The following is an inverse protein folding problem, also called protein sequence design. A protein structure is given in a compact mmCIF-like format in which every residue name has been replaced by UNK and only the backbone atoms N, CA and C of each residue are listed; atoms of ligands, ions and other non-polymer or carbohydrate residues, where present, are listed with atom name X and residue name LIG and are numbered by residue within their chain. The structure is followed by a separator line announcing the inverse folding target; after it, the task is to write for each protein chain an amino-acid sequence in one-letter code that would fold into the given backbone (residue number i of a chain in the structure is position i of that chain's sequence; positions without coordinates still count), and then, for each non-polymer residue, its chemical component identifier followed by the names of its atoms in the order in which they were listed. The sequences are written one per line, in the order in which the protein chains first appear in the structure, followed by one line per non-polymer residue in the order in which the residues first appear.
data_IF_497124930240
#
_entry.id   IF_497124930240
#
_cell.length_a   1.000
_cell.length_b   1.000
_cell.length_c   1.000
_cell.angle_alpha   90.00
_cell.angle_beta   90.00
_cell.angle_gamma   90.00
#
_symmetry.space_group_name_H-M   'P 1'
#
loop_
_entity.id
_entity.type
_entity.pdbx_description
1 polymer ?
#
# COMPACT_ATOMS: atom_id res chain seq x y z
N UNK A 1 19.32 24.91 -75.75
CA UNK A 1 20.60 24.95 -75.02
C UNK A 1 20.96 23.99 -74.16
N UNK A 2 21.72 23.00 -74.09
CA UNK A 2 22.15 21.43 -73.99
C UNK A 2 22.36 21.63 -72.56
N UNK A 3 21.41 20.46 -72.24
CA UNK A 3 21.85 18.95 -71.82
C UNK A 3 22.62 18.81 -70.57
N UNK A 4 21.79 17.79 -69.59
CA UNK A 4 22.44 16.95 -68.85
C UNK A 4 21.76 15.82 -68.36
N UNK A 5 21.75 14.79 -68.32
CA UNK A 5 21.11 13.31 -67.82
C UNK A 5 22.02 13.24 -67.01
N UNK A 6 21.64 12.24 -66.06
CA UNK A 6 21.86 10.91 -65.17
C UNK A 6 21.86 11.19 -63.83
N UNK A 7 20.17 10.68 -63.17
CA UNK A 7 20.59 9.21 -62.61
C UNK A 7 21.34 8.52 -61.93
N UNK A 8 20.38 7.94 -60.54
CA UNK A 8 20.16 6.75 -59.77
C UNK A 8 19.57 7.00 -59.05
N UNK A 9 19.24 6.16 -57.89
CA UNK A 9 17.84 4.75 -58.07
C UNK A 9 18.10 3.81 -56.61
N UNK A 10 16.85 3.58 -56.48
CA UNK A 10 16.53 2.18 -55.29
C UNK A 10 16.15 2.61 -54.08
N UNK A 11 15.31 2.02 -54.02
CA UNK A 11 14.02 1.30 -53.26
C UNK A 11 13.92 1.40 -51.75
N UNK A 12 13.42 1.19 -51.11
CA UNK A 12 12.36 0.14 -50.39
C UNK A 12 10.51 -0.11 -50.49
N UNK A 13 10.52 -1.45 -50.87
CA UNK A 13 9.52 -2.39 -50.37
C UNK A 13 9.03 -2.06 -48.71
N UNK A 14 8.04 -1.52 -48.32
CA UNK A 14 7.49 -2.35 -47.42
C UNK A 14 5.78 -2.43 -47.70
N UNK A 15 4.87 -3.32 -47.97
CA UNK A 15 3.78 -3.49 -47.03
C UNK A 15 2.78 -2.68 -46.11
N UNK A 16 1.64 -2.16 -46.08
CA UNK A 16 1.35 -2.23 -44.39
C UNK A 16 -0.16 -2.74 -44.78
N UNK A 17 -0.65 -3.80 -44.33
CA UNK A 17 -1.39 -4.18 -44.11
C UNK A 17 -1.96 -3.95 -43.27
N UNK A 18 -3.70 -3.25 -43.06
CA UNK A 18 -4.87 -3.18 -42.47
C UNK A 18 -4.24 -3.85 -41.28
N UNK A 19 -4.42 -3.09 -39.98
CA UNK A 19 -4.35 -3.72 -38.57
C UNK A 19 -5.37 -2.57 -37.92
N UNK A 20 -6.35 -3.28 -38.34
CA UNK A 20 -7.53 -2.96 -36.97
C UNK A 20 -7.32 -2.97 -35.39
N UNK A 21 -6.79 -1.78 -35.07
CA UNK A 21 -6.10 -1.48 -33.64
C UNK A 21 -7.46 -2.12 -32.56
N UNK A 22 -7.72 -3.59 -31.86
CA UNK A 22 -8.68 -3.46 -31.05
C UNK A 22 -7.98 -2.64 -30.12
N UNK A 23 -9.18 -2.17 -29.83
CA UNK A 23 -9.39 -0.81 -28.42
C UNK A 23 -9.89 -2.08 -27.30
N UNK A 24 -8.40 -2.51 -27.03
CA UNK A 24 -8.37 -3.36 -25.96
C UNK A 24 -8.39 -2.70 -24.73
N UNK A 25 -9.23 -2.08 -24.15
CA UNK A 25 -9.42 -1.29 -22.62
C UNK A 25 -8.79 -2.96 -21.89
N UNK A 26 -7.64 -2.48 -21.39
CA UNK A 26 -7.18 -3.00 -20.66
C UNK A 26 -7.52 -2.49 -19.56
N UNK A 27 -8.09 -3.34 -19.13
CA UNK A 27 -9.31 -2.91 -17.42
C UNK A 27 -7.43 -3.49 -16.63
N UNK A 28 -6.46 -2.31 -16.66
CA UNK A 28 -5.53 -2.18 -15.39
C UNK A 28 -6.43 -2.44 -13.97
N UNK A 29 -6.43 -3.53 -13.33
CA UNK A 29 -6.80 -4.00 -12.11
C UNK A 29 -6.70 -2.50 -11.09
N UNK A 30 -8.03 -2.01 -11.29
CA UNK A 30 -7.96 -0.60 -10.44
C UNK A 30 -7.68 -1.58 -8.92
N UNK A 31 -6.27 -1.44 -8.51
CA UNK A 31 -5.77 -1.12 -7.88
C UNK A 31 -5.90 -0.09 -6.18
N UNK A 32 -7.38 -0.88 -5.47
CA UNK A 32 -8.20 -0.43 -4.80
C UNK A 32 -6.90 -0.59 -3.10
N UNK A 33 -7.29 0.82 -2.51
CA UNK A 33 -6.46 0.92 -1.15
C UNK A 33 -7.37 -0.42 -0.29
N UNK A 34 -7.18 -1.10 0.55
CA UNK A 34 -8.05 -1.98 1.49
C UNK A 34 -8.57 -1.19 2.87
N UNK A 35 -7.66 0.75 2.69
CA UNK A 35 -8.27 1.37 3.93
C UNK A 35 -9.26 2.42 3.62
N UNK A 36 -10.48 2.78 3.89
CA UNK A 36 -11.35 4.03 3.90
C UNK A 36 -11.01 5.02 4.21
N UNK A 37 -11.73 5.91 3.70
CA UNK A 37 -10.94 7.23 4.03
C UNK A 37 -9.27 7.33 4.17
N UNK A 38 -8.91 6.97 3.31
CA UNK A 38 -7.32 7.32 3.12
C UNK A 38 -6.97 8.55 2.61
N UNK A 39 -7.74 9.58 2.05
CA UNK A 39 -7.68 10.96 1.80
C UNK A 39 -8.31 11.88 2.79
N UNK A 40 -9.01 11.08 3.92
CA UNK A 40 -9.47 12.07 5.06
C UNK A 40 -10.64 12.95 4.61
N UNK A 41 -11.21 12.88 3.59
CA UNK A 41 -12.63 13.50 3.32
C UNK A 41 -13.27 13.28 3.94
N UNK A 42 -13.98 12.24 4.50
CA UNK A 42 -15.36 11.87 5.60
C UNK A 42 -14.50 12.32 7.46
N UNK A 43 -15.40 12.72 7.97
CA UNK A 43 -15.00 13.04 8.88
C UNK A 43 -16.12 14.70 9.54
N UNK A 44 -15.93 14.87 11.28
CA UNK A 44 -16.25 16.07 11.30
C UNK A 44 -15.60 16.85 12.25
N UNK A 45 -16.00 18.34 11.80
CA UNK A 45 -14.30 19.32 12.15
C UNK A 45 -12.96 18.51 12.24
N UNK A 46 -12.18 18.98 13.33
CA UNK A 46 -10.84 18.38 13.34
C UNK A 46 -10.60 16.32 13.24
N UNK A 47 -11.51 16.28 13.16
CA UNK A 47 -11.43 14.27 13.54
C UNK A 47 -11.70 13.69 11.90
N UNK A 48 -10.95 12.69 11.52
CA UNK A 48 -11.45 11.95 10.37
C UNK A 48 -11.81 10.58 10.25
N UNK A 49 -13.21 10.09 9.74
CA UNK A 49 -13.55 9.18 10.35
C UNK A 49 -12.86 8.02 10.17
N UNK A 50 -12.93 6.64 11.15
CA UNK A 50 -12.46 5.90 10.96
C UNK A 50 -10.80 5.82 11.10
N UNK A 51 -10.43 6.92 11.63
CA UNK A 51 -8.56 7.45 11.89
C UNK A 51 -8.72 7.85 13.24
N UNK A 52 -7.56 7.50 14.02
CA UNK A 52 -7.39 8.05 15.35
C UNK A 52 -6.28 8.88 15.49
N UNK A 53 -6.10 10.10 15.55
CA UNK A 53 -5.47 11.48 16.46
C UNK A 53 -5.85 11.57 17.89
N UNK A 54 -4.23 11.10 18.29
CA UNK A 54 -3.64 10.71 19.87
C UNK A 54 -2.02 12.02 20.20
N UNK A 55 -1.98 11.65 21.13
CA UNK A 55 -1.12 12.15 21.70
C UNK A 55 -1.06 13.52 22.50
N UNK A 56 -0.18 14.19 22.83
CA UNK A 56 -0.08 15.27 23.75
C UNK A 56 -0.17 16.79 22.95
N UNK A 57 0.18 16.79 21.32
CA UNK A 57 -0.64 17.71 20.33
C UNK A 57 -0.98 16.61 19.51
N UNK A 58 -2.14 16.26 19.08
CA UNK A 58 -3.23 15.11 18.46
C UNK A 58 -3.05 15.40 16.52
N UNK A 59 -2.69 15.74 15.71
CA UNK A 59 -2.74 15.75 14.60
C UNK A 59 -4.70 16.12 14.46
N UNK A 60 -5.22 16.88 13.48
CA UNK A 60 -6.52 17.33 12.84
C UNK A 60 -6.90 17.29 11.46
N UNK A 61 -7.99 17.10 11.61
CA UNK A 61 -8.24 17.02 9.82
C UNK A 61 -8.54 18.32 9.68
N UNK A 62 -7.70 18.75 8.41
CA UNK A 62 -7.80 20.27 8.31
C UNK A 62 -8.12 20.46 6.32
N UNK A 63 -8.88 21.34 6.23
CA UNK A 63 -8.91 22.08 4.90
C UNK A 63 -7.99 22.88 4.44
N UNK A 64 -6.85 23.48 5.32
CA UNK A 64 -6.34 24.08 4.98
C UNK A 64 -4.87 24.14 3.65
N UNK A 65 -4.74 22.52 3.29
CA UNK A 65 -3.79 22.21 2.36
C UNK A 65 -4.27 20.83 2.28
N UNK A 66 -4.53 19.90 1.29
CA UNK A 66 -5.14 18.82 1.07
C UNK A 66 -4.06 18.40 -0.44
N UNK A 67 -3.49 17.11 -1.01
CA UNK A 67 -3.13 16.68 -1.93
C UNK A 67 -3.76 16.31 -2.65
N UNK A 68 -5.26 15.37 -2.29
CA UNK A 68 -6.31 15.55 -3.05
C UNK A 68 -7.35 15.77 -2.31
N UNK A 69 -8.74 16.13 -3.03
CA UNK A 69 -9.38 16.41 -2.39
C UNK A 69 -9.60 17.83 -1.94
N UNK A 70 -10.49 17.97 -0.22
CA UNK A 70 -10.35 19.02 0.22
C UNK A 70 -9.85 18.97 1.78
N UNK A 71 -9.47 17.76 2.01
CA UNK A 71 -8.79 17.58 3.58
C UNK A 71 -7.48 16.84 3.30
N UNK A 72 -6.80 17.45 5.15
CA UNK A 72 -5.67 16.55 5.01
C UNK A 72 -5.39 15.88 6.45
N UNK A 73 -4.69 15.11 6.94
CA UNK A 73 -4.25 15.31 7.90
C UNK A 73 -3.33 16.38 8.79
N UNK A 74 -3.11 17.53 9.43
CA UNK A 74 -2.57 18.02 9.89
C UNK A 74 -1.88 18.00 10.78
N UNK A 75 -0.48 18.05 10.68
CA UNK A 75 0.24 18.27 12.18
C UNK A 75 1.28 19.19 12.67
N UNK A 76 1.12 19.61 14.05
CA UNK A 76 1.82 20.95 14.25
C UNK A 76 2.18 20.85 15.87
N UNK A 77 3.59 20.75 15.58
CA UNK A 77 3.93 20.48 17.00
C UNK A 77 4.99 21.82 17.36
N UNK A 78 4.96 21.94 18.66
CA UNK A 78 5.48 23.12 19.26
C UNK A 78 5.97 22.56 20.99
N UNK A 79 7.48 22.83 20.71
CA UNK A 79 7.49 22.19 22.70
C UNK A 79 7.30 23.57 23.43
N UNK A 80 6.61 22.88 24.97
CA UNK A 80 6.46 23.58 26.15
C UNK A 80 8.10 23.78 26.90
N UNK A 81 8.66 24.63 26.89
CA UNK A 81 10.06 24.68 27.22
C UNK A 81 10.66 23.74 26.50
N UNK A 82 11.40 22.56 27.46
CA UNK A 82 12.40 21.82 26.87
C UNK A 82 11.73 20.49 26.83
N UNK A 83 10.53 20.51 26.89
CA UNK A 83 9.55 18.96 26.81
C UNK A 83 9.26 19.22 25.37
N UNK A 84 9.73 17.65 25.03
CA UNK A 84 9.20 16.84 23.40
C UNK A 84 7.75 16.88 23.04
N UNK A 85 7.49 17.42 22.33
CA UNK A 85 5.58 17.40 21.60
C UNK A 85 5.31 16.16 20.51
N UNK A 86 4.26 15.28 20.89
CA UNK A 86 4.38 14.03 20.01
C UNK A 86 2.84 13.99 19.65
N UNK A 87 2.61 13.75 18.02
CA UNK A 87 1.70 13.64 17.44
C UNK A 87 1.39 12.00 16.94
N UNK A 88 0.56 11.12 17.26
CA UNK A 88 0.17 10.51 16.26
C UNK A 88 -1.04 10.39 15.30
N UNK A 89 -0.68 9.45 14.37
CA UNK A 89 -2.30 9.14 13.01
C UNK A 89 -1.82 7.41 12.99
N UNK A 90 -3.71 7.49 13.40
CA UNK A 90 -3.49 5.74 13.65
C UNK A 90 -4.52 5.23 12.43
N UNK A 91 -4.30 3.80 12.16
CA UNK A 91 -5.41 3.29 11.28
C UNK A 91 -5.62 1.56 11.80
N UNK A 92 -5.92 1.10 12.28
CA UNK A 92 -6.48 -0.06 12.34
C UNK A 92 -7.34 -0.64 11.11
N UNK A 93 -6.77 -1.98 10.13
CA UNK A 93 -7.67 -2.88 9.19
C UNK A 93 -7.74 -4.08 9.75
N UNK A 94 -8.89 -4.31 10.26
CA UNK A 94 -9.26 -5.39 10.46
C UNK A 94 -10.17 -6.02 9.41
N UNK A 95 -9.54 -7.81 9.77
CA UNK A 95 -10.00 -8.36 8.42
C UNK A 95 -8.94 -9.29 8.33
N UNK A 96 -9.34 -10.63 7.43
CA UNK A 96 -8.42 -11.46 7.24
C UNK A 96 -7.31 -10.93 5.96
N UNK A 97 -6.47 -10.83 6.32
CA UNK A 97 -5.34 -10.60 5.50
C UNK A 97 -4.59 -11.49 4.83
N UNK A 98 -4.65 -11.72 3.72
CA UNK A 98 -4.44 -12.91 2.86
C UNK A 98 -2.75 -12.78 2.90
N UNK A 99 -2.15 -13.93 3.34
CA UNK A 99 -0.85 -14.36 3.49
C UNK A 99 -0.32 -14.73 2.33
N UNK A 100 0.99 -13.81 2.41
CA UNK A 100 1.63 -14.58 1.00
C UNK A 100 1.26 -13.69 -0.40
N UNK A 101 0.34 -12.76 -0.25
CA UNK A 101 0.14 -11.65 -1.03
C UNK A 101 1.71 -10.79 -0.91
N UNK A 102 2.09 -9.68 -1.66
CA UNK A 102 2.87 -8.58 -1.85
C UNK A 102 2.12 -7.38 -1.19
N UNK A 103 1.87 -6.66 -0.06
CA UNK A 103 1.25 -5.45 -0.01
C UNK A 103 2.27 -4.54 0.24
N UNK A 104 1.74 -3.54 -0.30
CA UNK A 104 2.69 -1.86 -0.27
C UNK A 104 1.23 -1.07 0.57
N UNK A 105 2.27 -0.31 1.54
CA UNK A 105 1.43 0.79 1.73
C UNK A 105 2.27 2.03 1.19
N UNK A 106 1.93 3.17 1.16
CA UNK A 106 2.04 4.20 0.03
C UNK A 106 1.36 5.48 0.99
N UNK A 107 1.69 6.75 1.32
CA UNK A 107 1.33 7.68 1.40
C UNK A 107 2.34 9.30 0.98
N UNK A 108 1.27 9.90 0.89
CA UNK A 108 1.72 12.21 0.31
C UNK A 108 1.86 12.30 1.59
N UNK A 109 3.41 13.12 2.08
CA UNK A 109 3.39 14.01 3.29
C UNK A 109 4.33 15.58 2.33
N UNK A 110 3.51 16.65 3.30
CA UNK A 110 4.11 17.96 2.91
C UNK A 110 4.65 18.40 3.77
N UNK A 111 5.64 19.21 4.33
CA UNK A 111 6.74 19.69 5.34
C UNK A 111 6.77 21.20 4.74
N UNK A 112 6.09 21.51 6.06
CA UNK A 112 5.92 22.84 6.43
C UNK A 112 7.44 23.57 6.62
N UNK A 113 8.00 23.57 7.46
CA UNK A 113 9.16 23.56 7.89
C UNK A 113 10.24 22.86 7.96
N UNK A 114 11.45 23.09 8.36
CA UNK A 114 12.45 21.64 8.59
C UNK A 114 11.98 20.93 9.79
N UNK A 115 11.37 21.45 10.49
CA UNK A 115 11.58 20.90 12.12
C UNK A 115 12.74 21.82 13.07
N UNK A 116 12.23 22.04 14.01
CA UNK A 116 13.80 22.50 15.02
C UNK A 116 14.02 21.24 16.29
N UNK A 117 14.83 21.34 17.04
CA UNK A 117 15.25 20.81 17.83
C UNK A 117 15.26 19.15 17.79
N UNK A 118 15.45 18.57 16.77
CA UNK A 118 15.51 17.43 16.72
C UNK A 118 13.93 16.75 15.97
N UNK A 119 13.11 17.67 15.09
CA UNK A 119 11.83 16.81 14.77
C UNK A 119 12.47 15.79 13.97
N UNK A 120 11.47 14.19 14.26
CA UNK A 120 11.36 13.63 12.99
C UNK A 120 9.77 12.85 12.92
N UNK A 121 9.71 12.16 11.49
CA UNK A 121 8.78 11.50 11.06
C UNK A 121 8.94 10.31 10.89
N UNK A 122 7.90 9.53 11.28
CA UNK A 122 8.20 7.80 11.33
C UNK A 122 7.08 7.50 11.01
N UNK A 123 6.95 6.08 10.45
CA UNK A 123 5.97 5.45 10.16
C UNK A 123 6.35 3.94 11.18
N UNK A 124 5.12 3.13 11.52
CA UNK A 124 5.35 1.71 11.64
C UNK A 124 3.76 1.12 10.83
N UNK A 125 4.33 -0.19 10.39
CA UNK A 125 3.55 -1.44 10.05
C UNK A 125 3.43 -2.04 11.07
N UNK A 126 3.18 -2.49 11.86
CA UNK A 126 2.22 -3.34 13.39
C UNK A 126 0.96 -4.47 12.82
N UNK A 127 1.27 -5.71 12.67
CA UNK A 127 0.65 -7.18 12.44
C UNK A 127 0.29 -7.72 13.88
N UNK A 128 -1.15 -7.66 13.52
CA UNK A 128 -1.98 -8.73 15.02
C UNK A 128 -2.36 -9.76 14.87
N UNK A 129 -2.41 -10.92 15.71
CA UNK A 129 -3.24 -12.06 15.67
C UNK A 129 -4.82 -11.76 15.87
N UNK A 130 -5.72 -12.98 16.56
CA UNK A 130 -7.16 -12.78 16.81
C UNK A 130 -7.08 -12.64 18.10
N UNK A 131 -6.32 -12.82 19.31
CA UNK A 131 -5.65 -12.47 20.03
C UNK A 131 -5.18 -11.16 20.80
N UNK A 132 -5.33 -10.69 19.77
CA UNK A 132 -4.57 -9.10 19.71
C UNK A 132 -3.35 -8.61 20.11
N UNK A 133 -2.25 -10.00 19.87
CA UNK A 133 -1.35 -9.90 20.44
C UNK A 133 -0.42 -9.47 18.62
N UNK A 134 0.69 -8.21 18.99
CA UNK A 134 1.68 -8.53 18.10
C UNK A 134 2.35 -9.17 17.58
N UNK A 135 2.24 -9.85 16.32
CA UNK A 135 3.14 -10.74 15.99
C UNK A 135 4.16 -10.76 15.66
N UNK A 136 4.59 -9.19 14.56
CA UNK A 136 5.48 -8.81 13.81
C UNK A 136 5.51 -6.80 13.74
N UNK A 137 6.30 -6.05 13.82
CA UNK A 137 6.10 -4.85 13.23
C UNK A 137 7.34 -4.76 12.14
N UNK A 138 7.55 -3.46 11.60
CA UNK A 138 8.77 -3.16 11.08
C UNK A 138 9.81 -2.25 11.55
N UNK A 139 9.57 -2.28 13.21
CA UNK A 139 9.78 -1.62 13.91
C UNK A 139 9.77 0.37 13.31
N UNK A 140 10.17 1.61 14.10
CA UNK A 140 10.04 2.83 13.40
C UNK A 140 10.88 3.13 12.12
N UNK A 141 10.46 3.62 10.98
CA UNK A 141 10.66 3.87 10.20
C UNK A 141 10.49 5.41 9.71
N UNK A 142 12.20 6.25 9.43
CA UNK A 142 11.78 7.57 9.35
C UNK A 142 11.50 7.94 7.85
N UNK A 143 10.91 8.77 7.77
CA UNK A 143 10.73 9.37 6.29
C UNK A 143 10.43 11.05 6.88
N UNK A 144 10.91 11.68 5.21
CA UNK A 144 10.81 12.80 5.09
C UNK A 144 10.53 13.00 3.90
N UNK A 145 9.91 14.76 3.73
CA UNK A 145 9.29 15.34 2.46
C UNK A 145 10.61 16.95 2.05
N UNK A 146 10.37 17.33 1.05
CA UNK A 146 11.02 18.93 0.83
C UNK A 146 9.98 19.44 1.48
N UNK A 147 10.30 20.82 1.85
CA UNK A 147 9.80 21.78 2.72
C UNK A 147 8.87 22.48 1.59
N UNK A 148 7.53 22.37 1.77
CA UNK A 148 6.27 23.01 0.66
C UNK A 148 6.30 22.14 -0.45
N UNK A 149 6.22 21.03 -0.95
CA UNK A 149 5.66 20.07 -1.90
C UNK A 149 5.95 19.03 -1.40
N UNK A 150 4.44 17.94 -1.85
CA UNK A 150 3.86 17.17 -1.70
C UNK A 150 4.38 16.25 -2.07
N UNK A 151 5.66 14.98 -1.68
CA UNK A 151 6.15 13.90 -2.03
C UNK A 151 5.03 12.71 -1.40
N UNK A 152 5.52 11.55 -2.29
CA UNK A 152 4.94 10.09 -1.93
C UNK A 152 6.10 9.40 -1.11
N UNK A 153 5.92 8.99 -0.42
CA UNK A 153 6.77 7.74 0.01
C UNK A 153 6.35 6.24 -0.17
N UNK A 154 6.69 5.78 -0.53
CA UNK A 154 6.10 4.24 -1.21
C UNK A 154 7.00 3.20 -0.48
N UNK A 155 6.28 2.27 0.39
CA UNK A 155 6.94 1.24 1.20
C UNK A 155 6.63 -0.30 0.11
N UNK A 156 7.10 -0.82 -0.40
CA UNK A 156 6.67 -1.69 -0.94
C UNK A 156 6.96 -3.36 -0.45
N UNK A 157 6.71 -4.26 -1.02
CA UNK A 157 7.31 -5.93 -0.47
C UNK A 157 6.99 -6.01 1.36
N UNK A 158 5.66 -5.37 1.50
CA UNK A 158 5.69 -5.60 2.71
C UNK A 158 5.01 -7.22 2.80
N UNK A 159 6.01 -8.08 3.43
CA UNK A 159 5.46 -9.39 3.68
C UNK A 159 4.52 -10.08 4.98
N UNK A 160 2.96 -9.94 4.65
CA UNK A 160 1.86 -10.41 5.90
C UNK A 160 2.40 -11.88 6.30
N UNK A 161 2.44 -11.65 7.54
CA UNK A 161 3.36 -12.88 8.44
C UNK A 161 1.61 -13.93 8.70
N UNK A 162 2.17 -15.06 9.02
CA UNK A 162 1.12 -16.22 8.99
C UNK A 162 0.26 -15.59 10.14
N UNK A 163 -1.19 -16.38 9.92
CA UNK A 163 -2.04 -16.15 11.40
C UNK A 163 -2.51 -14.61 12.03
N UNK A 164 -2.32 -13.70 10.81
CA UNK A 164 -2.85 -12.17 11.14
C UNK A 164 -3.86 -11.93 11.22
N UNK A 165 -4.92 -11.24 11.79
CA UNK A 165 -6.14 -10.97 11.79
C UNK A 165 -6.58 -9.26 11.33
N UNK A 166 -5.39 -8.44 11.56
CA UNK A 166 -5.53 -6.93 11.98
C UNK A 166 -3.86 -6.45 11.14
N UNK A 167 -4.00 -5.57 10.67
CA UNK A 167 -2.60 -4.83 10.39
C UNK A 167 -2.67 -3.22 11.15
N UNK A 168 -2.09 -2.83 11.95
CA UNK A 168 -2.16 -1.35 12.45
C UNK A 168 -1.21 -0.66 11.33
N UNK A 169 -1.52 0.45 11.29
CA UNK A 169 -0.61 1.56 10.78
C UNK A 169 -0.43 2.55 11.76
N UNK A 170 0.89 3.12 11.70
CA UNK A 170 1.39 3.99 12.77
C UNK A 170 1.88 5.52 12.11
N UNK A 171 1.45 6.39 12.16
CA UNK A 171 2.66 7.01 11.91
C UNK A 171 2.65 8.36 12.56
N UNK A 172 3.97 8.22 13.60
CA UNK A 172 4.23 9.55 14.24
C UNK A 172 5.27 10.43 14.13
N UNK A 173 4.72 11.30 14.74
CA UNK A 173 5.65 12.96 14.61
C UNK A 173 6.32 13.34 15.95
N UNK A 174 7.67 13.61 16.37
CA UNK A 174 7.91 13.76 17.52
C UNK A 174 9.25 14.95 17.65
N UNK A 175 9.19 15.93 18.40
CA UNK A 175 10.52 16.49 18.34
C UNK A 175 11.23 16.18 19.73
N UNK A 176 12.63 16.15 19.54
CA UNK A 176 13.59 16.44 20.48
C UNK A 176 13.33 17.56 21.75
N UNK A 177 13.91 17.31 23.03
CA UNK A 177 13.85 18.03 24.62
C UNK A 177 14.80 19.13 24.02
N UNK A 178 14.39 20.30 23.48
CA UNK A 178 14.88 21.45 22.97
C UNK A 178 14.05 22.47 23.09
N UNK A 179 14.67 23.64 23.51
CA UNK A 179 13.79 24.90 23.95
C UNK A 179 13.14 25.41 22.88
N UNK A 180 11.49 25.84 22.14
CA UNK A 180 11.25 25.81 21.02
C UNK A 180 11.36 24.66 19.50
N UNK A 181 12.14 23.70 19.61
CA UNK A 181 11.79 22.77 19.23
C UNK A 181 10.30 22.66 18.68
N UNK A 182 10.03 22.37 17.30
CA UNK A 182 9.20 22.40 16.72
C UNK A 182 8.83 21.82 15.36
N UNK A 183 7.43 21.13 14.86
CA UNK A 183 7.59 20.35 13.67
C UNK A 183 6.19 20.57 12.78
N UNK A 184 6.00 20.56 11.68
CA UNK A 184 5.04 21.16 10.86
C UNK A 184 4.65 20.26 9.46
N UNK A 185 3.63 19.57 9.18
CA UNK A 185 3.68 18.56 8.15
C UNK A 185 2.02 18.66 8.01
N UNK A 186 1.83 18.14 6.82
CA UNK A 186 0.60 17.52 6.53
C UNK A 186 0.83 16.05 5.59
N UNK A 187 0.11 14.88 6.27
CA UNK A 187 -0.46 13.92 5.47
C UNK A 187 -1.11 13.64 4.37
N UNK A 188 -1.33 12.69 3.59
CA UNK A 188 -2.62 12.61 2.70
C UNK A 188 -2.63 11.52 1.64
N UNK A 189 -3.89 10.95 1.40
CA UNK A 189 -3.69 9.48 0.37
C UNK A 189 -3.07 8.85 0.84
N UNK A 190 -2.94 8.23 2.24
CA UNK A 190 -2.37 7.20 2.51
C UNK A 190 -3.04 5.58 1.84
N UNK A 191 -2.45 5.09 1.15
CA UNK A 191 -2.90 3.69 0.34
C UNK A 191 -2.56 2.48 0.95
N UNK A 192 -2.82 1.20 1.77
CA UNK A 192 -2.57 0.24 1.74
C UNK A 192 -3.32 -0.86 0.61
N UNK A 193 -2.60 -1.44 0.28
CA UNK A 193 -3.09 -2.10 -1.57
C UNK A 193 -2.19 -3.56 -1.47
N UNK A 194 -3.12 -4.63 -2.07
CA UNK A 194 -2.24 -5.81 -2.20
C UNK A 194 -2.14 -6.11 -3.56
N UNK A 195 -1.72 -6.77 -4.13
CA UNK A 195 -1.60 -6.98 -5.39
C UNK A 195 -2.21 -8.42 -5.34
N UNK A 196 -3.35 -8.17 -5.92
CA UNK A 196 -4.48 -9.54 -5.74
C UNK A 196 -4.88 -9.77 -7.39
N UNK A 197 -3.76 -9.15 -8.12
CA UNK A 197 -4.38 -9.76 -9.84
C UNK A 197 -3.87 -11.47 -9.50
N UNK A 198 -4.86 -11.72 -10.85
CA UNK A 198 -4.88 -13.47 -11.31
C UNK A 198 -3.24 -13.98 -11.19
N UNK A 199 -2.53 -13.46 -12.03
CA UNK A 199 -1.28 -13.89 -12.42
C UNK A 199 -0.59 -13.66 -10.96
N UNK A 200 -0.21 -12.57 -9.80
CA UNK A 200 -0.06 -12.88 -8.67
C UNK A 200 -0.14 -13.78 -7.81
N UNK A 201 -1.57 -13.90 -7.91
CA UNK A 201 -2.18 -15.06 -6.67
C UNK A 201 -1.81 -16.38 -7.12
N UNK A 202 -1.99 -16.45 -8.75
CA UNK A 202 -1.28 -17.68 -9.11
C UNK A 202 0.19 -17.93 -8.51
N UNK A 203 1.13 -17.26 -8.51
CA UNK A 203 2.36 -16.82 -8.46
C UNK A 203 2.79 -17.01 -6.48
N UNK A 204 1.84 -16.66 -6.15
CA UNK A 204 1.53 -16.97 -4.49
C UNK A 204 1.26 -18.47 -3.83
N UNK A 205 0.23 -19.00 -4.51
CA UNK A 205 0.11 -19.85 -4.72
C UNK A 205 1.00 -21.54 -5.09
N UNK A 206 1.11 -21.10 -6.12
CA UNK A 206 2.71 -21.97 -6.35
C UNK A 206 3.51 -22.12 -5.61
N UNK A 207 3.78 -20.82 -5.28
CA UNK A 207 5.16 -20.55 -3.95
C UNK A 207 4.51 -21.48 -2.58
N UNK A 208 3.53 -21.00 -2.66
CA UNK A 208 3.40 -22.04 -0.81
C UNK A 208 2.65 -23.03 -0.84
N UNK A 209 2.50 -23.74 -2.08
CA UNK A 209 1.72 -25.61 -2.42
C UNK A 209 3.73 -25.76 -2.57
N UNK A 210 4.41 -25.15 -2.85
CA UNK A 210 5.96 -25.83 -3.06
C UNK A 210 6.91 -25.96 -1.25
N UNK A 211 6.26 -24.91 -0.72
CA UNK A 211 6.34 -24.80 0.24
C UNK A 211 6.13 -25.60 1.53
N UNK A 212 5.45 -26.22 1.01
CA UNK A 212 3.87 -26.99 2.11
C UNK A 212 2.99 -26.70 2.66
N UNK A 213 2.92 -25.20 2.71
CA UNK A 213 2.13 -24.42 3.09
C UNK A 213 0.99 -24.25 2.72
N UNK A 214 0.60 -25.47 3.27
CA UNK A 214 -1.21 -25.83 2.73
C UNK A 214 -2.49 -24.91 3.01
N UNK A 215 -2.19 -25.02 3.98
CA UNK A 215 -3.50 -23.96 4.80
C UNK A 215 -3.55 -22.24 4.16
N UNK A 216 -2.33 -21.34 3.72
CA UNK A 216 -2.27 -20.27 3.26
C UNK A 216 -2.54 -20.06 1.74
N UNK A 217 -2.03 -21.67 0.85
CA UNK A 217 -2.69 -22.06 -0.20
C UNK A 217 -3.90 -22.05 -0.70
N UNK A 218 -5.09 -22.89 -0.07
CA UNK A 218 -5.90 -22.97 0.29
C UNK A 218 -6.67 -21.63 0.09
N UNK A 219 -6.52 -20.75 1.38
CA UNK A 219 -7.21 -19.50 1.35
C UNK A 219 -6.55 -18.75 0.23
N UNK A 220 -5.41 -18.85 -0.18
CA UNK A 220 -5.11 -18.16 -1.89
C UNK A 220 -5.98 -18.72 -3.24
N UNK A 221 -5.98 -19.98 -3.28
CA UNK A 221 -6.99 -20.53 -4.33
C UNK A 221 -8.24 -19.92 -4.42
N UNK A 222 -9.43 -19.88 -2.75
CA UNK A 222 -10.28 -19.84 -2.73
C UNK A 222 -10.61 -18.03 -2.93
N UNK A 223 -9.57 -17.37 -2.74
CA UNK A 223 -9.69 -16.27 -3.03
C UNK A 223 -9.43 -15.96 -4.39
N UNK A 224 -8.42 -16.43 -5.29
CA UNK A 224 -8.70 -16.65 -6.43
C UNK A 224 -9.82 -16.88 -7.37
N UNK A 225 -10.50 -18.11 -6.57
CA UNK A 225 -12.15 -18.79 -7.35
C UNK A 225 -12.80 -18.01 -7.42
N UNK A 226 -12.83 -16.86 -5.63
CA UNK A 226 -14.09 -16.05 -5.58
C UNK A 226 -14.15 -14.63 -6.78
N UNK A 227 -12.33 -14.43 -6.99
CA UNK A 227 -12.13 -12.70 -7.45
C UNK A 227 -12.11 -13.29 -9.25
N UNK A 228 -11.67 -14.20 -9.69
CA UNK A 228 -11.96 -14.82 -11.12
C UNK A 228 -11.90 -15.68 -11.45
N UNK A 229 -13.74 -16.02 -11.59
CA UNK A 229 -14.42 -17.08 -11.46
C UNK A 229 -14.03 -17.24 -12.85
N UNK A 230 -14.22 -16.62 -13.93
CA UNK A 230 -14.01 -16.74 -15.71
C UNK A 230 -12.39 -16.80 -15.98
N UNK A 231 -11.58 -16.87 -15.06
CA UNK A 231 -9.71 -16.72 -15.37
C UNK A 231 -9.45 -17.93 -16.04
N UNK A 232 -8.52 -17.90 -17.01
CA UNK A 232 -8.22 -19.38 -18.27
C UNK A 232 -7.89 -20.21 -16.65
N UNK A 233 -7.51 -19.79 -15.82
CA UNK A 233 -6.73 -20.81 -14.80
C UNK A 233 -7.77 -21.58 -13.74
N UNK A 234 -9.20 -21.15 -14.22
CA UNK A 234 -10.11 -21.18 -12.91
C UNK A 234 -9.65 -22.97 -12.29
N UNK A 235 -10.35 -23.62 -13.45
CA UNK A 235 -10.41 -24.87 -13.48
C UNK A 235 -9.02 -25.58 -12.97
N UNK A 236 -7.82 -25.30 -13.27
CA UNK A 236 -6.91 -25.66 -12.31
C UNK A 236 -6.56 -25.26 -11.15
N UNK A 237 -6.75 -23.78 -10.72
CA UNK A 237 -7.26 -23.83 -9.43
C UNK A 237 -8.07 -24.66 -8.34
N UNK A 238 -9.37 -24.89 -9.23
CA UNK A 238 -10.13 -26.39 -8.88
C UNK A 238 -9.72 -27.57 -8.59
N UNK A 239 -8.98 -27.79 -9.09
CA UNK A 239 -8.28 -29.57 -9.29
C UNK A 239 -7.16 -28.73 -8.25
N UNK A 240 -6.59 -28.00 -8.25
CA UNK A 240 -5.30 -27.78 -7.20
C UNK A 240 -5.45 -27.63 -5.53
N UNK A 241 -7.03 -26.93 -5.68
CA UNK A 241 -7.82 -26.95 -4.74
C UNK A 241 -8.11 -28.67 -4.11
N UNK A 242 -8.46 -29.64 -4.79
CA UNK A 242 -8.63 -30.59 -4.22
C UNK A 242 -7.69 -31.70 -4.17
N UNK A 243 -6.67 -31.32 -4.64
CA UNK A 243 -5.07 -32.14 -4.40
C UNK A 243 -4.50 -31.72 -2.95
N UNK A 244 -4.68 -30.19 -2.90
CA UNK A 244 -3.99 -29.56 -1.54
C UNK A 244 -4.55 -29.71 -0.28
N UNK A 245 -6.43 -29.75 -1.04
CA UNK A 245 -6.88 -30.59 0.59
C UNK A 245 -7.01 -31.70 1.09
N UNK A 246 -6.46 -32.81 0.34
CA UNK A 246 -6.15 -34.00 0.13
C UNK A 246 -4.95 -34.38 1.18
N UNK A 247 -3.92 -33.29 0.73
CA UNK A 247 -2.39 -33.47 1.19
C UNK A 247 -2.97 -32.44 2.82
N UNK A 248 -3.28 -31.88 3.10
CA UNK A 248 -3.71 -31.11 4.39
C UNK A 248 -4.26 -32.40 5.34
N UNK A 249 -5.81 -33.11 4.96
CA UNK A 249 -5.97 -34.06 5.62
C UNK A 249 -4.78 -35.10 6.10
N UNK A 250 -4.06 -35.44 5.13
CA UNK A 250 -2.98 -36.45 5.23
C UNK A 250 -2.06 -36.20 6.53
N UNK A 251 -1.40 -34.86 6.40
CA UNK A 251 -0.70 -34.05 8.10
C UNK A 251 -1.79 -34.17 9.05
N UNK A 252 -2.38 -33.90 9.12
CA UNK A 252 -3.50 -34.05 9.96
C UNK A 252 -3.92 -35.18 10.89
N UNK A 253 -3.64 -36.60 9.68
CA UNK A 253 -4.26 -37.52 10.42
C UNK A 253 -3.00 -38.53 10.57
N UNK A 254 -1.70 -38.13 10.68
CA UNK A 254 -0.40 -38.31 10.67
C UNK A 254 0.50 -37.35 11.90
N UNK A 255 -0.39 -36.55 12.64
CA UNK A 255 -0.19 -36.54 14.20
C UNK A 255 -1.09 -36.68 15.57
#
# INVERSE_FOLDING_TARGET
MKTQHILFLLIFLADLSLAEESNINKIEPKVRSIIGNFSFEVGQEGVAEGWTFTNGQPPIRSGSDARTGSHSAYVNLQNEGKNPSEAHIIKTIDGKLIGGLNYELSFFVKQIKPGTGGYIQQYVVEWWDEDQQAVKGTGFKQFSSKIGEWDEIVVPDLDIPENVRSVKLLFRFVTGAVEGGSGEAFIDDIKFIADDSSEALVVSIERKVELAQFVVALSLIDSFLLKYPDDPKAEEMKALRGRVNKFQQLEDSSE
#
